data_IF_321610309148
#
_entry.id   IF_321610309148
#
_cell.length_a   1.000
_cell.length_b   1.000
_cell.length_c   1.000
_cell.angle_alpha   90.00
_cell.angle_beta   90.00
_cell.angle_gamma   90.00
#
_symmetry.space_group_name_H-M   'P 1'
#
loop_
_entity.id
_entity.type
_entity.pdbx_description
1 polymer ?
#
# COMPACT_ATOMS: atom_id res chain seq x y z
N UNK A 1 32.56 63.30 43.81
CA UNK A 1 31.79 62.43 43.33
C UNK A 1 32.85 61.67 42.49
N UNK A 2 32.73 60.48 42.60
CA UNK A 2 32.79 59.35 41.73
C UNK A 2 34.17 59.16 40.71
N UNK A 3 35.19 58.50 41.74
CA UNK A 3 36.44 58.05 40.99
C UNK A 3 35.91 57.09 39.79
N UNK A 4 36.89 57.42 39.22
CA UNK A 4 37.85 56.36 37.91
C UNK A 4 37.53 54.94 37.53
N UNK A 5 37.27 54.57 36.18
CA UNK A 5 36.99 53.47 35.71
C UNK A 5 37.40 53.21 33.93
N UNK A 6 38.56 53.25 33.60
CA UNK A 6 39.12 52.27 32.45
C UNK A 6 38.66 51.08 32.06
N UNK A 7 38.75 51.21 30.89
CA UNK A 7 38.90 50.58 29.66
C UNK A 7 38.49 50.22 28.68
N UNK A 8 38.93 50.74 27.23
CA UNK A 8 39.85 49.97 26.49
C UNK A 8 39.72 48.65 25.77
N UNK A 9 39.58 48.65 24.73
CA UNK A 9 39.91 47.37 23.64
C UNK A 9 38.33 46.01 23.67
N UNK A 10 38.22 45.79 22.72
CA UNK A 10 37.46 44.70 21.81
C UNK A 10 36.59 45.22 20.76
N UNK A 11 37.51 45.17 19.71
CA UNK A 11 37.18 44.51 18.26
C UNK A 11 37.12 43.15 17.94
N UNK A 12 36.15 42.65 17.58
CA UNK A 12 35.94 41.31 16.75
C UNK A 12 35.87 40.59 17.63
N UNK A 13 34.57 39.36 17.77
CA UNK A 13 34.36 38.19 17.78
C UNK A 13 33.04 37.90 16.88
N UNK A 14 33.11 37.90 15.89
CA UNK A 14 31.99 36.80 14.93
C UNK A 14 31.00 36.34 15.80
N UNK A 15 29.75 36.18 14.60
CA UNK A 15 28.57 35.40 13.87
C UNK A 15 28.62 34.00 15.08
N UNK A 16 28.32 33.53 16.10
CA UNK A 16 27.50 32.50 16.04
C UNK A 16 25.99 32.18 16.10
N UNK A 17 25.54 32.02 14.94
CA UNK A 17 24.38 31.97 14.60
C UNK A 17 24.31 30.16 15.10
N UNK A 18 24.08 29.55 16.33
CA UNK A 18 23.90 28.69 16.73
C UNK A 18 22.60 27.90 15.30
N UNK A 19 22.80 27.45 14.17
CA UNK A 19 21.89 26.72 13.24
C UNK A 19 21.86 25.42 14.29
N UNK A 20 20.44 24.69 14.76
CA UNK A 20 20.23 23.62 15.23
C UNK A 20 20.34 22.75 13.77
N UNK A 21 21.12 22.08 12.98
CA UNK A 21 21.18 21.48 12.12
C UNK A 21 20.67 20.46 12.71
N UNK A 22 19.54 19.91 12.51
CA UNK A 22 18.72 18.75 12.48
C UNK A 22 19.19 17.50 11.42
N UNK A 23 20.38 17.01 11.62
CA UNK A 23 20.72 16.08 10.88
C UNK A 23 19.65 14.72 10.87
N UNK A 24 19.42 14.75 9.88
CA UNK A 24 18.26 14.02 9.34
C UNK A 24 18.63 12.82 9.21
N UNK A 25 19.12 11.63 10.10
CA UNK A 25 19.08 10.63 10.51
C UNK A 25 18.34 9.38 10.01
N UNK A 26 18.65 8.89 8.54
CA UNK A 26 17.62 7.86 7.58
C UNK A 26 17.73 6.72 9.05
N UNK A 27 16.74 6.39 9.95
CA UNK A 27 16.98 5.06 10.83
C UNK A 27 16.51 3.71 9.79
N UNK A 28 17.05 3.30 9.64
CA UNK A 28 16.74 1.80 9.47
C UNK A 28 15.30 1.14 10.02
N UNK A 29 14.86 1.03 8.96
CA UNK A 29 13.10 0.79 9.15
C UNK A 29 12.13 1.81 9.88
N UNK A 30 12.14 2.89 9.02
CA UNK A 30 11.58 4.08 9.18
C UNK A 30 10.85 4.06 7.73
N UNK A 31 8.93 3.90 7.87
CA UNK A 31 8.47 3.73 6.87
C UNK A 31 8.56 4.77 5.36
N UNK A 32 8.68 3.74 4.52
CA UNK A 32 8.86 5.28 3.29
C UNK A 32 7.55 5.86 3.09
N UNK A 33 7.35 7.37 2.04
CA UNK A 33 6.61 7.90 2.29
C UNK A 33 5.39 7.20 1.18
N UNK A 34 5.72 6.44 0.59
CA UNK A 34 4.80 5.33 -0.07
C UNK A 34 4.16 4.60 0.75
N UNK A 35 4.76 3.76 1.38
CA UNK A 35 4.11 2.85 2.66
C UNK A 35 3.24 3.50 3.57
N UNK A 36 3.96 5.02 4.03
CA UNK A 36 2.75 6.01 4.85
C UNK A 36 1.69 6.64 3.99
N UNK A 37 1.90 7.01 2.95
CA UNK A 37 0.60 7.23 1.98
C UNK A 37 -0.55 5.56 1.31
N UNK A 38 0.04 4.65 1.40
CA UNK A 38 -1.07 3.36 1.05
C UNK A 38 -1.24 3.31 2.82
N UNK A 39 -0.72 3.40 3.88
CA UNK A 39 -1.39 3.28 5.32
C UNK A 39 -2.60 4.12 5.42
N UNK A 40 -2.08 5.45 4.75
CA UNK A 40 -3.70 6.83 5.47
C UNK A 40 -4.67 6.38 4.30
N UNK A 41 -4.71 5.56 3.40
CA UNK A 41 -5.92 5.35 2.45
C UNK A 41 -6.28 3.40 3.48
N UNK A 42 -6.04 3.08 3.89
CA UNK A 42 -6.13 1.73 4.10
C UNK A 42 -5.59 1.11 3.77
N UNK A 43 -4.41 1.34 3.08
CA UNK A 43 -3.88 -0.17 2.65
C UNK A 43 -2.55 -0.55 3.08
N UNK A 44 -1.84 -1.89 2.49
CA UNK A 44 -0.25 -2.00 2.68
C UNK A 44 0.44 -2.24 1.15
N UNK A 45 1.77 -1.65 1.21
CA UNK A 45 2.67 -1.96 0.15
C UNK A 45 3.06 -3.48 0.13
N UNK A 46 2.55 -4.06 -1.04
CA UNK A 46 2.68 -5.64 -1.44
C UNK A 46 3.48 -5.43 -2.87
N UNK A 47 4.37 -6.88 -2.56
CA UNK A 47 5.05 -6.87 -4.58
C UNK A 47 4.01 -8.13 -5.28
N UNK A 48 3.60 -7.46 -6.25
CA UNK A 48 2.66 -8.63 -7.20
C UNK A 48 3.20 -8.56 -8.30
N UNK A 49 2.63 -9.48 -9.20
CA UNK A 49 2.99 -10.41 -10.58
C UNK A 49 4.67 -11.08 -10.28
N UNK A 50 4.77 -11.54 -11.27
CA UNK A 50 5.96 -12.28 -11.12
C UNK A 50 7.34 -11.40 -11.22
N UNK A 51 7.08 -10.07 -12.16
CA UNK A 51 7.98 -8.71 -11.87
C UNK A 51 8.18 -8.35 -10.53
N UNK A 52 7.41 -8.61 -9.35
CA UNK A 52 7.24 -8.25 -7.68
C UNK A 52 7.32 -6.59 -7.69
N UNK A 53 6.02 -5.97 -8.93
CA UNK A 53 6.18 -4.64 -8.76
C UNK A 53 5.19 -4.03 -7.17
N UNK A 54 5.60 -3.13 -6.88
CA UNK A 54 5.40 -2.52 -4.81
C UNK A 54 4.22 -1.45 -5.46
N UNK A 55 2.93 -2.34 -4.90
CA UNK A 55 1.66 -1.97 -5.21
C UNK A 55 1.34 -1.42 -3.45
N UNK A 56 0.67 -0.33 -3.74
CA UNK A 56 -0.26 -0.21 -2.50
C UNK A 56 -1.94 -1.17 -3.19
N UNK A 57 -1.93 -2.19 -1.92
CA UNK A 57 -3.04 -3.12 -1.91
C UNK A 57 -4.30 -2.79 -0.89
N UNK A 58 -5.61 -2.69 -1.48
CA UNK A 58 -6.55 -2.61 -0.25
C UNK A 58 -7.38 -4.13 -0.13
N UNK A 59 -7.52 -4.67 1.08
CA UNK A 59 -7.97 -6.03 1.20
C UNK A 59 -9.29 -5.43 1.16
N UNK A 60 -10.53 -6.74 0.59
CA UNK A 60 -11.86 -6.36 0.55
C UNK A 60 -12.11 -6.65 1.97
N UNK A 61 -13.48 -6.41 2.51
CA UNK A 61 -13.62 -7.32 3.70
C UNK A 61 -15.01 -8.05 3.89
N UNK A 62 -15.40 -8.55 2.25
CA UNK A 62 -15.90 -10.17 2.13
C UNK A 62 -15.35 -10.55 1.71
N UNK A 63 -13.66 -10.52 1.42
CA UNK A 63 -13.07 -11.49 0.97
C UNK A 63 -13.28 -13.34 1.35
N UNK A 64 -13.34 -13.85 0.39
CA UNK A 64 -13.97 -15.35 0.58
C UNK A 64 -15.32 -15.69 0.81
N UNK A 65 -16.28 -15.12 1.35
CA UNK A 65 -17.65 -15.14 1.20
C UNK A 65 -18.26 -15.77 0.14
N UNK A 66 -19.25 -16.41 -0.20
CA UNK A 66 -19.77 -17.00 -1.21
C UNK A 66 -20.53 -16.06 -1.70
N UNK A 67 -20.33 -16.29 -3.80
CA UNK A 67 -21.05 -15.43 -4.10
C UNK A 67 -21.53 -15.82 -5.35
N UNK A 68 -22.35 -15.59 -6.07
CA UNK A 68 -23.30 -16.13 -7.31
C UNK A 68 -22.79 -14.93 -8.90
N UNK A 69 -22.76 -13.63 -7.92
CA UNK A 69 -22.01 -12.66 -9.19
C UNK A 69 -21.08 -11.48 -8.31
N UNK A 70 -20.69 -10.38 -9.19
CA UNK A 70 -19.89 -9.24 -8.64
C UNK A 70 -20.98 -8.80 -7.74
N UNK A 71 -21.69 -8.32 -7.94
CA UNK A 71 -23.11 -7.60 -7.52
C UNK A 71 -23.63 -7.67 -5.43
N UNK A 72 -22.59 -9.20 -5.51
CA UNK A 72 -22.72 -9.74 -4.45
C UNK A 72 -21.07 -9.24 -3.27
N UNK A 73 -20.30 -8.71 -4.31
CA UNK A 73 -19.06 -8.54 -4.07
C UNK A 73 -18.88 -7.06 -3.76
N UNK A 74 -17.83 -6.55 -2.44
CA UNK A 74 -16.62 -5.24 -3.28
C UNK A 74 -16.24 -4.86 -4.67
N UNK A 75 -15.45 -6.07 -4.58
CA UNK A 75 -15.03 -6.55 -6.26
C UNK A 75 -15.46 -8.03 -6.71
N UNK A 76 -14.57 -8.66 -7.62
CA UNK A 76 -15.15 -9.72 -8.40
C UNK A 76 -15.82 -10.83 -7.62
N UNK A 77 -16.59 -11.46 -8.26
CA UNK A 77 -17.03 -13.14 -7.73
C UNK A 77 -16.31 -13.73 -8.56
N UNK A 78 -15.09 -14.36 -7.37
CA UNK A 78 -14.02 -15.80 -8.22
C UNK A 78 -15.00 -17.23 -8.36
N UNK A 79 -14.46 -17.34 -9.23
CA UNK A 79 -14.62 -19.54 -9.14
C UNK A 79 -13.49 -19.71 -7.90
N UNK A 80 -14.32 -20.62 -7.01
CA UNK A 80 -13.25 -21.21 -5.90
C UNK A 80 -13.07 -22.33 -6.87
N UNK A 81 -11.47 -22.51 -7.05
CA UNK A 81 -10.82 -23.79 -7.78
C UNK A 81 -9.24 -23.98 -6.75
N UNK A 82 -9.17 -25.66 -6.80
CA UNK A 82 -8.36 -26.16 -6.54
C UNK A 82 -6.85 -26.08 -7.37
N UNK A 83 -7.12 -25.04 -8.40
CA UNK A 83 -5.54 -25.01 -9.02
C UNK A 83 -6.19 -25.15 -11.09
N UNK A 84 -7.07 -25.47 -11.17
CA UNK A 84 -7.64 -25.66 -12.60
C UNK A 84 -8.47 -24.55 -12.62
N UNK A 85 -8.09 -23.88 -13.84
CA UNK A 85 -8.52 -22.69 -14.08
C UNK A 85 -10.25 -23.15 -14.88
N UNK A 86 -11.57 -23.36 -14.71
CA UNK A 86 -12.53 -23.77 -15.29
C UNK A 86 -13.20 -23.12 -16.29
N UNK A 87 -14.04 -23.42 -17.07
CA UNK A 87 -13.83 -22.83 -18.75
C UNK A 87 -15.10 -21.96 -18.51
N UNK A 88 -15.17 -21.27 -19.40
CA UNK A 88 -16.96 -20.39 -19.92
C UNK A 88 -17.37 -20.92 -19.85
N UNK A 89 -18.83 -20.87 -19.20
CA UNK A 89 -19.94 -21.46 -19.07
C UNK A 89 -20.19 -22.56 -18.12
N UNK A 90 -19.30 -23.20 -18.06
CA UNK A 90 -19.17 -24.48 -16.62
C UNK A 90 -19.55 -23.60 -15.27
N UNK A 91 -20.76 -24.77 -15.01
CA UNK A 91 -20.83 -24.46 -13.20
C UNK A 91 -19.71 -23.88 -12.23
N UNK A 92 -19.91 -23.07 -11.64
CA UNK A 92 -18.87 -22.72 -10.48
C UNK A 92 -19.61 -22.05 -9.54
N UNK A 93 -18.66 -22.96 -8.08
CA UNK A 93 -19.11 -22.67 -6.93
C UNK A 93 -17.98 -20.37 -7.01
N UNK A 94 -18.52 -19.24 -6.69
CA UNK A 94 -18.22 -17.99 -6.04
C UNK A 94 -17.49 -17.58 -5.37
N UNK A 95 -16.23 -17.21 -4.69
CA UNK A 95 -16.03 -16.41 -3.45
C UNK A 95 -15.79 -14.87 -3.96
N UNK A 96 -15.91 -14.67 -3.41
CA UNK A 96 -15.47 -13.02 -3.08
C UNK A 96 -14.33 -12.43 -3.50
N UNK A 97 -13.50 -11.64 -3.99
CA UNK A 97 -12.03 -11.30 -4.28
C UNK A 97 -11.61 -10.90 -3.13
N UNK A 98 -10.16 -11.30 -3.15
CA UNK A 98 -9.59 -10.83 -1.68
C UNK A 98 -9.42 -9.12 -1.32
N UNK A 99 -8.81 -8.69 -2.16
CA UNK A 99 -7.98 -7.72 -2.74
C UNK A 99 -8.07 -7.02 -3.66
N UNK A 100 -8.03 -5.52 -4.02
CA UNK A 100 -8.26 -4.63 -5.11
C UNK A 100 -6.93 -4.63 -6.16
N UNK A 101 -5.93 -5.72 -6.16
CA UNK A 101 -5.19 -6.01 -6.93
C UNK A 101 -4.57 -7.29 -7.31
N UNK A 102 -5.50 -7.69 -8.43
CA UNK A 102 -5.77 -9.41 -8.64
C UNK A 102 -4.76 -9.69 -9.50
N UNK A 103 -3.60 -10.75 -8.86
CA UNK A 103 -2.86 -11.09 -9.42
C UNK A 103 -2.93 -12.56 -9.67
N UNK A 104 -2.56 -13.63 -11.04
CA UNK A 104 -2.13 -14.71 -10.92
C UNK A 104 -3.84 -15.22 -12.13
N UNK A 105 -4.10 -16.48 -12.32
CA UNK A 105 -5.36 -17.00 -13.09
C UNK A 105 -6.38 -16.93 -12.40
N UNK A 106 -7.54 -16.64 -12.69
CA UNK A 106 -8.87 -16.30 -11.82
C UNK A 106 -9.86 -16.42 -13.09
N UNK A 107 -11.19 -16.91 -12.53
CA UNK A 107 -12.48 -16.55 -13.55
C UNK A 107 -13.47 -16.11 -12.85
N UNK A 108 -13.86 -15.25 -13.15
CA UNK A 108 -15.32 -14.58 -12.59
C UNK A 108 -16.28 -15.36 -12.93
N UNK A 109 -17.47 -15.35 -11.92
CA UNK A 109 -18.57 -15.85 -12.10
C UNK A 109 -19.72 -15.22 -11.86
N UNK A 110 -20.56 -15.17 -12.91
CA UNK A 110 -21.70 -14.60 -13.01
C UNK A 110 -23.03 -15.63 -12.87
N UNK A 111 -24.35 -15.22 -12.10
CA UNK A 111 -25.47 -16.58 -12.13
C UNK A 111 -25.14 -17.93 -11.78
N UNK A 112 -24.11 -18.18 -10.95
CA UNK A 112 -23.37 -19.25 -10.91
C UNK A 112 -22.52 -20.44 -11.96
N UNK A 113 -22.50 -19.51 -13.13
CA UNK A 113 -21.46 -19.86 -14.18
C UNK A 113 -20.26 -19.14 -14.43
N UNK A 114 -19.56 -19.25 -14.96
CA UNK A 114 -18.02 -18.58 -15.78
C UNK A 114 -18.51 -17.96 -16.12
N UNK A 115 -18.34 -16.59 -16.62
CA UNK A 115 -18.38 -15.46 -17.76
C UNK A 115 -17.14 -15.37 -18.30
N UNK A 116 -16.07 -15.18 -17.31
CA UNK A 116 -14.75 -15.10 -18.07
C UNK A 116 -13.55 -15.65 -17.39
N UNK A 117 -12.37 -15.72 -17.89
CA UNK A 117 -10.88 -16.23 -17.16
C UNK A 117 -10.09 -15.53 -17.85
N UNK A 118 -9.49 -15.00 -16.76
CA UNK A 118 -8.44 -14.27 -17.22
C UNK A 118 -7.02 -14.48 -16.03
N UNK A 119 -6.00 -14.56 -17.04
CA UNK A 119 -4.50 -14.38 -16.13
C UNK A 119 -3.58 -13.06 -16.10
N UNK A 120 -3.62 -12.69 -15.15
CA UNK A 120 -2.84 -11.30 -15.21
C UNK A 120 -1.32 -11.72 -14.78
N UNK A 121 -0.22 -10.87 -14.60
CA UNK A 121 0.52 -10.82 -14.46
C UNK A 121 1.29 -9.38 -13.76
#
# INVERSE_FOLDING_TARGET
MRAVGALLLGLTALLATSGCQSSMQLTPGSPTPEALSCARTGGFLDKRGRRGNLMCVHAFGDAGKACSSAKDCQGRCLAATDGTLPRVGEEARGVCQADNKLFGCFAEVENGKVKSSMCID
#
